data_IF_644665976070
#
_entry.id   IF_644665976070
#
_cell.length_a   1.000
_cell.length_b   1.000
_cell.length_c   1.000
_cell.angle_alpha   90.00
_cell.angle_beta   90.00
_cell.angle_gamma   90.00
#
_symmetry.space_group_name_H-M   'P 1'
#
loop_
_entity.id
_entity.type
_entity.pdbx_description
1 polymer ?
#
# COMPACT_ATOMS: atom_id res chain seq x y z
N UNK A 1 13.49 34.49 -34.03
CA UNK A 1 13.85 34.48 -32.22
C UNK A 1 13.88 33.18 -32.04
N UNK A 2 14.99 32.38 -31.81
CA UNK A 2 15.22 30.97 -30.72
C UNK A 2 14.30 31.50 -29.03
N UNK A 3 13.37 30.97 -29.10
CA UNK A 3 12.85 31.32 -27.60
C UNK A 3 14.16 30.83 -26.40
N UNK A 4 14.39 31.72 -25.63
CA UNK A 4 15.42 31.11 -24.44
C UNK A 4 15.15 29.84 -23.41
N UNK A 5 15.42 29.30 -23.27
CA UNK A 5 15.27 28.37 -22.50
C UNK A 5 15.64 29.00 -20.98
N UNK A 6 14.40 29.05 -19.75
CA UNK A 6 15.07 29.41 -18.47
C UNK A 6 15.33 28.32 -17.92
N UNK A 7 16.38 27.93 -17.10
CA UNK A 7 15.73 27.25 -16.15
C UNK A 7 15.30 27.76 -14.90
N UNK A 8 15.04 26.67 -13.98
CA UNK A 8 13.87 26.97 -12.84
C UNK A 8 14.37 27.44 -11.09
N UNK A 9 15.23 28.00 -11.72
CA UNK A 9 15.91 28.81 -10.81
C UNK A 9 15.41 29.66 -10.06
N UNK A 10 15.10 29.78 -8.69
CA UNK A 10 14.38 30.31 -7.91
C UNK A 10 14.70 31.99 -7.96
N UNK A 11 13.34 32.76 -8.49
CA UNK A 11 13.01 33.87 -8.68
C UNK A 11 12.92 34.64 -7.51
N UNK A 12 14.06 35.44 -6.97
CA UNK A 12 14.62 35.98 -5.71
C UNK A 12 13.61 36.55 -5.13
N UNK A 13 12.45 37.22 -5.96
CA UNK A 13 11.59 38.21 -5.69
C UNK A 13 11.94 39.77 -5.41
N UNK A 14 13.04 40.14 -6.26
CA UNK A 14 13.56 41.16 -6.57
C UNK A 14 12.43 42.27 -6.62
N UNK A 15 12.56 43.56 -5.99
CA UNK A 15 11.18 44.49 -5.66
C UNK A 15 10.48 45.40 -6.65
N UNK A 16 10.96 44.92 -7.94
CA UNK A 16 10.63 45.68 -9.06
C UNK A 16 9.66 44.82 -9.78
N UNK A 17 8.36 45.53 -9.41
CA UNK A 17 7.12 45.11 -10.18
C UNK A 17 7.37 45.64 -11.83
N UNK A 18 6.58 45.23 -12.81
CA UNK A 18 6.46 44.96 -13.99
C UNK A 18 6.81 44.50 -14.77
N UNK A 19 7.84 42.67 -14.32
CA UNK A 19 8.21 42.01 -15.77
C UNK A 19 7.28 40.97 -15.28
N UNK A 20 6.43 41.45 -16.38
CA UNK A 20 5.59 40.07 -17.07
C UNK A 20 6.49 38.51 -16.90
N UNK A 21 5.59 38.01 -16.44
CA UNK A 21 6.19 36.32 -16.51
C UNK A 21 6.62 36.17 -17.69
N UNK A 22 8.10 35.89 -18.00
CA UNK A 22 8.70 35.68 -19.97
C UNK A 22 7.74 34.57 -20.54
N UNK A 23 7.81 34.78 -21.94
CA UNK A 23 6.55 33.69 -22.63
C UNK A 23 8.11 32.68 -22.74
N UNK A 24 8.77 32.57 -21.41
CA UNK A 24 10.25 31.49 -21.76
C UNK A 24 9.78 30.36 -21.70
N UNK A 25 10.76 29.06 -22.17
CA UNK A 25 10.61 27.73 -21.80
C UNK A 25 11.10 27.67 -20.54
N UNK A 26 10.46 27.09 -19.58
CA UNK A 26 10.53 26.37 -18.58
C UNK A 26 11.30 25.18 -18.61
N UNK A 27 12.27 24.90 -18.50
CA UNK A 27 13.22 24.15 -18.66
C UNK A 27 13.20 22.88 -17.17
N UNK A 28 12.58 21.50 -17.41
CA UNK A 28 12.53 20.73 -15.90
C UNK A 28 13.86 19.88 -15.70
N UNK A 29 14.80 20.40 -16.18
CA UNK A 29 16.35 19.97 -15.65
C UNK A 29 17.14 21.45 -15.18
N UNK A 30 17.46 21.23 -13.52
CA UNK A 30 17.90 21.47 -12.44
C UNK A 30 19.39 21.78 -13.17
N UNK A 31 19.59 22.45 -14.28
CA UNK A 31 21.07 22.69 -15.20
C UNK A 31 21.78 21.77 -15.87
N UNK A 32 22.31 20.67 -16.10
CA UNK A 32 22.36 19.91 -17.21
C UNK A 32 21.67 19.14 -17.97
N UNK A 33 21.45 19.44 -19.13
CA UNK A 33 20.16 18.60 -19.74
C UNK A 33 20.43 17.03 -19.60
N UNK A 34 20.72 16.46 -18.91
CA UNK A 34 20.87 14.31 -18.39
C UNK A 34 19.60 14.54 -17.46
N UNK A 35 18.95 13.21 -17.77
CA UNK A 35 17.64 12.45 -17.58
C UNK A 35 17.50 12.16 -16.12
N UNK A 36 18.70 12.10 -15.20
CA UNK A 36 18.40 12.19 -14.02
C UNK A 36 18.09 13.62 -12.96
N UNK A 37 18.19 14.55 -13.28
CA UNK A 37 18.05 15.98 -12.97
C UNK A 37 16.91 16.64 -13.50
N UNK A 38 16.16 15.86 -13.17
CA UNK A 38 14.19 15.94 -13.42
C UNK A 38 13.74 17.10 -12.01
N UNK A 39 13.36 18.12 -12.36
CA UNK A 39 12.18 19.07 -11.43
C UNK A 39 11.50 18.26 -10.82
N UNK A 40 11.12 18.10 -9.24
CA UNK A 40 9.81 17.95 -8.88
C UNK A 40 8.81 18.49 -9.64
N UNK A 41 8.66 19.80 -9.75
CA UNK A 41 7.54 20.54 -9.77
C UNK A 41 6.95 21.08 -11.62
N UNK A 42 6.59 19.60 -12.10
CA UNK A 42 6.58 19.36 -13.47
C UNK A 42 4.88 20.19 -13.39
N UNK A 43 4.47 21.00 -12.87
CA UNK A 43 2.91 21.44 -12.84
C UNK A 43 3.67 23.09 -14.14
N UNK A 44 4.65 23.74 -13.82
CA UNK A 44 5.45 24.76 -14.54
C UNK A 44 6.33 24.50 -15.19
N UNK A 45 6.80 22.99 -16.25
CA UNK A 45 7.55 22.70 -17.28
C UNK A 45 7.07 22.66 -18.42
N UNK A 46 7.39 24.09 -19.44
CA UNK A 46 6.92 23.89 -20.82
C UNK A 46 7.80 23.46 -21.64
N UNK A 47 9.10 22.72 -21.07
CA UNK A 47 10.01 22.27 -22.15
C UNK A 47 8.97 20.90 -22.65
N UNK A 48 9.28 21.10 -24.07
CA UNK A 48 8.68 19.79 -24.75
C UNK A 48 9.37 18.54 -25.09
N UNK A 49 11.12 18.53 -24.73
CA UNK A 49 11.90 17.35 -24.36
C UNK A 49 11.66 17.45 -23.06
N UNK A 50 11.44 18.19 -22.15
CA UNK A 50 11.42 17.48 -20.78
C UNK A 50 9.90 17.01 -20.84
N UNK A 51 9.09 16.82 -21.32
CA UNK A 51 7.57 16.39 -21.18
C UNK A 51 7.86 14.93 -21.93
N UNK A 52 8.48 14.81 -22.78
CA UNK A 52 8.33 13.77 -23.20
C UNK A 52 9.10 12.97 -23.02
N UNK A 53 10.43 13.06 -21.89
CA UNK A 53 10.71 12.31 -21.07
C UNK A 53 10.14 12.06 -20.34
N UNK A 54 9.34 12.69 -19.20
CA UNK A 54 8.23 12.61 -18.09
C UNK A 54 7.49 11.62 -18.58
N UNK A 55 7.03 11.81 -20.14
CA UNK A 55 5.61 10.75 -20.72
C UNK A 55 6.81 9.49 -20.74
N UNK A 56 7.71 9.04 -20.80
CA UNK A 56 8.38 7.95 -21.51
C UNK A 56 8.27 7.07 -19.72
N UNK A 57 9.03 8.12 -18.97
CA UNK A 57 8.96 7.61 -17.53
C UNK A 57 8.02 6.79 -16.37
N UNK A 58 6.50 7.94 -17.48
CA UNK A 58 5.46 7.90 -16.66
C UNK A 58 4.82 6.48 -17.41
N UNK A 59 5.33 5.95 -18.48
CA UNK A 59 4.55 5.22 -19.38
C UNK A 59 5.50 3.77 -18.69
N UNK A 60 6.98 3.91 -18.63
CA UNK A 60 7.60 2.87 -18.03
C UNK A 60 6.75 2.55 -16.42
N UNK A 61 7.18 3.37 -15.53
CA UNK A 61 6.06 3.06 -14.15
C UNK A 61 4.96 2.67 -14.30
N UNK A 62 4.38 2.87 -15.57
CA UNK A 62 2.75 2.37 -15.38
C UNK A 62 3.15 0.73 -16.01
N UNK A 63 3.99 0.48 -17.05
CA UNK A 63 4.17 -0.42 -17.24
C UNK A 63 4.72 -1.88 -15.98
N UNK A 64 5.58 -1.61 -15.22
CA UNK A 64 5.87 -1.74 -13.87
C UNK A 64 4.99 -2.47 -13.32
N UNK A 65 4.13 -0.89 -12.79
CA UNK A 65 2.64 -1.19 -12.14
C UNK A 65 1.97 -2.18 -12.09
N UNK A 66 1.87 -2.24 -13.81
CA UNK A 66 0.98 -3.50 -14.32
C UNK A 66 1.56 -4.72 -14.21
N UNK A 67 2.92 -4.88 -14.17
CA UNK A 67 3.48 -6.47 -14.34
C UNK A 67 3.50 -6.76 -12.72
N UNK A 68 3.45 -6.11 -11.64
CA UNK A 68 3.43 -6.27 -10.03
C UNK A 68 2.22 -6.72 -9.93
N UNK A 69 1.48 -5.90 -10.47
CA UNK A 69 -0.15 -6.47 -10.09
C UNK A 69 -0.28 -7.18 -10.53
N UNK A 70 -0.22 -8.25 -11.76
CA UNK A 70 0.08 -9.22 -12.59
C UNK A 70 0.39 -10.23 -11.19
N UNK A 71 1.54 -10.01 -10.74
CA UNK A 71 2.46 -10.64 -10.30
C UNK A 71 1.82 -11.13 -8.67
N UNK A 72 1.45 -10.30 -7.95
CA UNK A 72 0.71 -10.03 -6.71
C UNK A 72 -1.15 -11.12 -6.99
N UNK A 73 -1.66 -10.72 -8.05
CA UNK A 73 -2.59 -11.41 -8.64
C UNK A 73 -2.35 -13.14 -8.88
N UNK A 74 -1.47 -13.47 -9.54
CA UNK A 74 -1.14 -14.82 -9.41
C UNK A 74 -0.67 -15.70 -8.39
N UNK A 75 0.02 -14.69 -6.86
CA UNK A 75 0.36 -14.95 -6.12
C UNK A 75 -0.71 -15.32 -5.02
N UNK A 76 -1.90 -14.53 -5.33
CA UNK A 76 -2.98 -14.64 -4.43
C UNK A 76 -3.71 -15.45 -4.85
N UNK A 77 -4.05 -15.71 -6.11
CA UNK A 77 -4.66 -16.86 -6.53
C UNK A 77 -4.01 -18.09 -6.50
N UNK A 78 -2.39 -18.14 -6.02
CA UNK A 78 -1.90 -20.02 -5.41
C UNK A 78 -2.42 -19.73 -3.77
N UNK A 79 -2.13 -18.70 -3.68
CA UNK A 79 -2.78 -19.16 -1.91
C UNK A 79 -4.23 -19.59 -1.51
N UNK A 80 -5.12 -19.19 -2.62
CA UNK A 80 -6.59 -19.22 -2.71
C UNK A 80 -6.38 -20.68 -3.06
N UNK A 81 -6.25 -21.60 -3.44
CA UNK A 81 -5.63 -22.61 -4.56
C UNK A 81 -5.18 -24.09 -3.52
N UNK A 82 -4.11 -23.23 -2.46
CA UNK A 82 -3.76 -23.61 -1.81
C UNK A 82 -4.89 -23.90 -0.24
N UNK A 83 -5.32 -23.12 -0.14
CA UNK A 83 -6.62 -23.11 0.87
C UNK A 83 -7.85 -24.03 0.96
N UNK A 84 -8.05 -24.12 -0.83
CA UNK A 84 -8.94 -25.09 -1.10
C UNK A 84 -9.75 -24.47 -1.81
N UNK A 85 -9.69 -23.14 -1.87
CA UNK A 85 -10.95 -22.18 -2.36
C UNK A 85 -10.74 -22.08 -3.60
N UNK A 86 -12.15 -22.04 -4.87
CA UNK A 86 -12.32 -22.10 -6.20
C UNK A 86 -11.82 -20.04 -6.60
N UNK A 87 -12.05 -19.26 -6.26
CA UNK A 87 -11.75 -17.83 -6.65
C UNK A 87 -11.44 -17.01 -5.03
N UNK A 88 -10.31 -15.96 -5.77
CA UNK A 88 -9.93 -15.14 -4.39
C UNK A 88 -11.04 -14.29 -3.48
N UNK A 89 -12.25 -14.29 -4.55
CA UNK A 89 -13.16 -13.66 -3.65
C UNK A 89 -14.06 -14.11 -2.88
N UNK A 90 -14.00 -15.33 -2.91
CA UNK A 90 -14.77 -16.24 -1.91
C UNK A 90 -14.09 -16.81 -0.27
N UNK A 91 -12.31 -16.98 -1.19
CA UNK A 91 -11.79 -16.94 -0.03
C UNK A 91 -11.63 -16.05 1.14
N UNK A 92 -11.26 -14.57 0.54
CA UNK A 92 -11.77 -12.88 0.94
C UNK A 92 -12.62 -13.71 2.34
N UNK A 93 -13.95 -13.53 1.51
CA UNK A 93 -15.05 -13.47 2.28
C UNK A 93 -15.37 -14.57 3.23
N UNK A 94 -14.90 -15.80 2.70
CA UNK A 94 -14.88 -16.70 4.25
C UNK A 94 -14.02 -17.01 5.15
N UNK A 95 -12.56 -16.46 4.93
CA UNK A 95 -11.87 -16.03 6.13
C UNK A 95 -11.75 -14.60 6.56
N UNK A 96 -12.78 -13.86 6.17
CA UNK A 96 -13.58 -12.60 6.55
C UNK A 96 -13.92 -13.00 7.97
N UNK A 97 -15.65 -13.76 7.42
CA UNK A 97 -16.11 -14.39 8.50
C UNK A 97 -15.62 -15.24 9.47
N UNK A 98 -15.11 -15.78 8.88
CA UNK A 98 -14.16 -16.75 10.30
C UNK A 98 -13.15 -16.01 11.38
N UNK A 99 -12.62 -14.90 10.92
CA UNK A 99 -11.99 -13.96 11.79
C UNK A 99 -13.07 -13.05 12.43
N UNK A 100 -14.36 -12.77 11.63
CA UNK A 100 -15.53 -11.92 12.61
C UNK A 100 -15.49 -12.92 13.74
N UNK A 101 -16.09 -14.68 13.40
CA UNK A 101 -16.62 -15.45 14.19
C UNK A 101 -15.90 -15.31 15.78
N UNK A 102 -14.14 -15.59 15.31
CA UNK A 102 -12.96 -15.56 16.13
C UNK A 102 -13.12 -14.22 16.90
N UNK A 103 -13.03 -13.00 16.35
CA UNK A 103 -13.60 -12.27 17.17
C UNK A 103 -14.41 -11.88 18.60
N UNK A 104 -15.59 -12.52 18.15
CA UNK A 104 -17.13 -12.34 18.67
C UNK A 104 -16.72 -13.66 19.66
N UNK A 105 -16.60 -14.71 19.75
CA UNK A 105 -15.76 -15.74 20.95
C UNK A 105 -14.34 -15.11 21.60
N UNK A 106 -13.74 -14.33 20.89
CA UNK A 106 -12.77 -13.39 21.71
C UNK A 106 -13.41 -11.99 22.47
N UNK A 107 -14.48 -11.69 22.52
CA UNK A 107 -14.87 -10.80 23.18
C UNK A 107 -16.43 -10.86 24.03
N UNK A 108 -16.29 -12.06 23.99
CA UNK A 108 -17.20 -12.89 25.47
C UNK A 108 -17.10 -12.21 26.76
N UNK A 109 -17.67 -12.32 27.56
CA UNK A 109 -18.11 -12.36 29.04
C UNK A 109 -17.83 -13.54 29.55
N UNK A 110 -17.45 -14.18 30.51
CA UNK A 110 -17.01 -14.77 31.34
C UNK A 110 -18.14 -15.04 32.25
N UNK A 111 -19.07 -13.86 32.66
CA UNK A 111 -20.47 -14.23 32.97
C UNK A 111 -21.69 -14.77 32.71
N UNK A 112 -21.37 -15.06 31.20
CA UNK A 112 -22.09 -15.71 29.95
C UNK A 112 -22.39 -17.31 30.57
N UNK A 113 -21.66 -17.87 31.39
CA UNK A 113 -21.40 -19.47 31.38
C UNK A 113 -22.51 -19.41 32.99
N UNK A 114 -22.87 -18.86 33.62
CA UNK A 114 -24.30 -18.96 34.26
C UNK A 114 -25.64 -18.53 33.67
N UNK A 115 -25.40 -17.89 32.12
CA UNK A 115 -26.41 -17.91 31.92
C UNK A 115 -27.08 -17.89 30.46
N UNK A 116 -26.23 -18.63 30.07
CA UNK A 116 -25.79 -19.65 28.74
C UNK A 116 -25.36 -18.49 27.83
N UNK A 117 -24.07 -19.35 27.39
CA UNK A 117 -23.12 -18.80 25.93
C UNK A 117 -22.62 -19.75 25.49
N UNK A 118 -21.83 -19.25 24.55
CA UNK A 118 -20.33 -20.00 23.85
C UNK A 118 -18.97 -19.59 24.46
N UNK A 119 -18.52 -20.43 24.77
CA UNK A 119 -16.82 -19.71 24.75
C UNK A 119 -15.95 -20.79 24.48
N UNK A 120 -14.44 -20.46 24.45
CA UNK A 120 -13.51 -21.05 24.26
C UNK A 120 -13.16 -21.55 25.75
N UNK A 121 -12.18 -22.88 26.06
CA UNK A 121 -11.62 -23.46 26.60
C UNK A 121 -10.67 -24.50 26.51
N UNK A 122 -9.54 -24.51 27.83
CA UNK A 122 -8.36 -25.37 27.78
C UNK A 122 -8.91 -26.34 28.45
N UNK A 123 -8.33 -27.61 27.80
CA UNK A 123 -8.45 -28.86 28.70
C UNK A 123 -7.09 -29.43 29.18
N UNK A 124 -6.87 -30.06 29.91
CA UNK A 124 -7.36 -30.51 31.03
C UNK A 124 -7.77 -29.76 32.01
N UNK A 125 -7.14 -28.55 31.90
CA UNK A 125 -7.24 -27.57 33.18
C UNK A 125 -8.31 -26.71 33.26
N UNK A 126 -9.28 -27.06 32.38
CA UNK A 126 -11.00 -26.32 32.30
C UNK A 126 -10.88 -25.23 33.07
N UNK A 127 -10.00 -24.14 32.14
CA UNK A 127 -9.84 -22.89 31.93
C UNK A 127 -10.73 -22.07 31.08
N UNK A 128 -11.41 -21.36 30.99
CA UNK A 128 -12.01 -20.43 30.14
C UNK A 128 -11.14 -19.29 29.96
N UNK A 129 -11.15 -19.18 28.33
CA UNK A 129 -10.43 -18.10 27.94
C UNK A 129 -11.10 -16.96 26.77
N UNK A 130 -10.91 -16.46 27.19
CA UNK A 130 -10.88 -14.66 26.27
C UNK A 130 -10.18 -13.54 25.71
N UNK A 131 -10.28 -13.08 25.58
CA UNK A 131 -9.69 -12.07 25.32
C UNK A 131 -8.13 -11.92 24.37
N UNK A 132 -7.56 -11.71 24.95
CA UNK A 132 -5.73 -11.93 24.51
C UNK A 132 -5.39 -13.23 25.38
N UNK A 133 -6.09 -13.43 26.46
CA UNK A 133 -5.96 -15.15 26.58
C UNK A 133 -5.88 -15.95 25.85
N UNK A 134 -6.83 -15.74 25.51
CA UNK A 134 -7.26 -16.68 24.36
C UNK A 134 -6.50 -17.00 22.78
N UNK A 135 -5.65 -15.47 22.47
CA UNK A 135 -5.21 -15.66 21.42
C UNK A 135 -3.27 -16.23 21.30
N UNK A 136 -3.07 -15.93 23.23
CA UNK A 136 -1.77 -16.20 23.53
C UNK A 136 -1.75 -17.83 23.96
N UNK A 137 -2.90 -18.45 24.19
CA UNK A 137 -3.08 -19.49 24.01
C UNK A 137 -3.28 -20.55 22.87
N UNK A 138 -3.63 -20.07 21.68
CA UNK A 138 -3.66 -20.57 20.60
C UNK A 138 -2.42 -20.46 19.77
N UNK A 139 -1.45 -19.57 20.25
CA UNK A 139 -0.22 -18.92 19.35
C UNK A 139 0.66 -19.61 20.45
N UNK A 140 0.38 -20.23 21.64
CA UNK A 140 2.21 -21.07 22.68
C UNK A 140 1.19 -22.02 21.80
N UNK A 141 -0.09 -22.87 21.22
CA UNK A 141 -0.09 -24.20 20.74
C UNK A 141 0.58 -24.73 19.53
N UNK A 142 0.32 -23.45 18.68
CA UNK A 142 1.06 -23.50 17.43
C UNK A 142 2.57 -23.42 17.03
N UNK A 143 2.94 -22.79 18.57
CA UNK A 143 4.23 -22.71 18.45
C UNK A 143 4.50 -24.05 19.06
N UNK A 144 3.87 -25.05 19.56
CA UNK A 144 4.39 -25.99 20.02
C UNK A 144 4.07 -27.06 18.59
N UNK A 145 3.25 -26.94 18.59
CA UNK A 145 3.20 -27.92 16.98
C UNK A 145 4.55 -28.16 15.97
N UNK A 146 4.91 -26.48 15.80
CA UNK A 146 5.90 -26.32 14.63
C UNK A 146 7.37 -26.62 15.09
N UNK A 147 7.51 -27.36 16.47
CA UNK A 147 8.89 -27.70 17.13
C UNK A 147 8.74 -29.14 17.04
N UNK A 148 9.99 -29.53 16.23
CA UNK A 148 9.89 -31.20 16.09
C UNK A 148 9.90 -32.02 17.28
#
# INVERSE_FOLDING_TARGET
MSKRAVHMYEWDGGTEADQDPPEDVLCGTDGEMEDEQLTSNWGNVTCKRCLKIREKQLARWAAEDRDKKVALFDEAQAITRELGYRNIATAIKVLRRDAERYQWLRSRDLETISQGGVFAGITPQNMVLNEETLDQAVDAAMTKEAQP
#
